data_IF_172426988762
#
_entry.id   IF_172426988762
#
_cell.length_a   1.000
_cell.length_b   1.000
_cell.length_c   1.000
_cell.angle_alpha   90.00
_cell.angle_beta   90.00
_cell.angle_gamma   90.00
#
_symmetry.space_group_name_H-M   'P 1'
#
loop_
_entity.id
_entity.type
_entity.pdbx_description
1 polymer ?
#
# COMPACT_ATOMS: atom_id res chain seq x y z
N UNK A 1 13.93 -3.17 4.31
CA UNK A 1 12.24 -3.27 5.33
C UNK A 1 12.73 -2.63 6.54
N UNK A 2 11.67 -1.52 6.75
CA UNK A 2 11.88 -1.10 8.82
C UNK A 2 10.59 -2.26 9.36
N UNK A 3 11.09 -2.53 10.61
CA UNK A 3 10.41 -3.86 11.28
C UNK A 3 9.27 -3.20 12.28
N UNK A 4 8.54 -2.01 11.97
CA UNK A 4 6.95 -1.76 13.14
C UNK A 4 6.24 -3.05 13.00
N UNK A 5 5.89 -3.28 14.07
CA UNK A 5 4.63 -4.33 14.33
C UNK A 5 3.57 -4.40 12.96
N UNK A 6 3.39 -3.37 12.62
CA UNK A 6 2.28 -3.30 11.28
C UNK A 6 3.29 -3.92 10.30
N UNK A 7 4.49 -3.44 9.89
CA UNK A 7 5.29 -3.77 8.51
C UNK A 7 5.55 -5.72 9.00
N UNK A 8 5.71 -6.03 9.88
CA UNK A 8 5.30 -7.53 10.02
C UNK A 8 4.43 -8.01 9.87
N UNK A 9 3.23 -7.77 10.08
CA UNK A 9 1.74 -8.11 9.96
C UNK A 9 1.44 -8.28 8.26
N UNK A 10 2.31 -7.40 7.67
CA UNK A 10 1.75 -7.15 6.36
C UNK A 10 2.77 -8.44 5.87
N UNK A 11 4.15 -8.22 6.28
CA UNK A 11 5.20 -9.01 5.62
C UNK A 11 4.55 -10.78 5.70
N UNK A 12 3.90 -11.21 7.02
CA UNK A 12 3.77 -12.18 7.26
C UNK A 12 2.26 -12.65 6.13
N UNK A 13 1.29 -11.24 5.96
CA UNK A 13 0.12 -11.87 5.14
C UNK A 13 0.63 -12.00 3.59
N UNK A 14 1.62 -11.13 3.11
CA UNK A 14 2.08 -11.67 1.80
C UNK A 14 3.03 -12.24 1.87
N UNK A 15 4.13 -12.83 2.76
CA UNK A 15 4.36 -14.24 2.35
C UNK A 15 5.92 -13.71 1.78
N UNK A 16 6.05 -12.15 1.97
CA UNK A 16 7.24 -11.58 1.07
C UNK A 16 6.81 -11.57 -0.36
N UNK A 17 6.12 -11.51 -0.64
CA UNK A 17 6.03 -11.90 -2.17
C UNK A 17 5.33 -10.06 -2.34
N UNK A 18 5.79 -9.89 -3.65
CA UNK A 18 4.94 -8.92 -4.20
C UNK A 18 3.89 -8.87 -4.40
N UNK A 19 2.51 -8.33 -4.36
CA UNK A 19 1.70 -8.36 -4.79
C UNK A 19 0.72 -8.01 -6.04
N UNK A 20 1.85 -7.42 -6.86
CA UNK A 20 1.62 -6.89 -8.15
C UNK A 20 2.17 -7.61 -9.45
N UNK A 21 3.10 -8.55 -8.50
CA UNK A 21 3.94 -9.46 -9.66
C UNK A 21 4.57 -10.80 -9.43
N UNK A 22 4.42 -11.30 -8.23
CA UNK A 22 4.60 -11.98 -7.86
C UNK A 22 6.40 -12.61 -7.71
N UNK A 23 6.84 -11.38 -7.81
CA UNK A 23 8.50 -11.56 -7.78
C UNK A 23 9.05 -10.79 -5.94
N UNK A 24 9.98 -11.16 -5.40
CA UNK A 24 10.29 -11.28 -4.04
C UNK A 24 10.04 -9.69 -3.56
N UNK A 25 9.39 -9.43 -2.74
CA UNK A 25 9.28 -7.96 -2.14
C UNK A 25 10.38 -7.52 -1.07
N UNK A 26 10.70 -6.36 -1.04
CA UNK A 26 11.62 -5.19 -0.74
C UNK A 26 11.29 -4.57 0.18
N UNK A 27 10.15 -4.00 0.15
CA UNK A 27 9.46 -2.91 1.47
C UNK A 27 8.07 -3.53 1.51
N UNK A 28 7.56 -2.64 2.24
CA UNK A 28 6.03 -2.56 2.33
C UNK A 28 5.58 -1.28 2.00
N UNK A 29 4.99 -0.75 1.14
CA UNK A 29 4.57 0.19 0.59
C UNK A 29 2.90 0.82 1.27
N UNK A 30 3.10 2.04 1.30
CA UNK A 30 2.01 2.50 1.97
C UNK A 30 1.04 3.13 0.15
N UNK A 31 -0.29 2.00 0.11
CA UNK A 31 -1.14 2.39 -1.44
C UNK A 31 -1.76 3.91 -1.23
N UNK A 32 -2.40 4.35 -0.20
CA UNK A 32 -2.63 5.96 0.00
C UNK A 32 -1.46 7.06 1.05
N UNK A 33 -0.66 7.34 0.33
CA UNK A 33 0.77 7.87 0.99
C UNK A 33 0.07 8.70 2.05
N UNK A 34 1.02 8.93 2.91
CA UNK A 34 1.12 10.54 4.12
C UNK A 34 0.26 11.81 3.65
N UNK A 35 1.14 12.07 2.60
CA UNK A 35 1.25 13.57 2.07
C UNK A 35 2.46 14.43 2.57
N UNK A 36 2.67 15.26 2.51
CA UNK A 36 3.67 16.43 2.86
C UNK A 36 2.96 16.81 4.45
N UNK A 37 3.67 16.83 5.47
CA UNK A 37 3.24 17.08 6.57
C UNK A 37 2.26 15.91 7.66
N UNK A 38 1.52 15.41 6.59
CA UNK A 38 0.22 13.85 7.17
C UNK A 38 1.29 13.25 7.96
N UNK A 39 0.19 12.26 8.84
CA UNK A 39 0.14 11.56 9.46
C UNK A 39 0.12 9.95 8.76
N UNK A 40 0.90 9.00 8.80
CA UNK A 40 1.10 7.65 7.77
C UNK A 40 0.04 6.85 8.83
N UNK A 41 -1.00 6.52 7.46
CA UNK A 41 -2.06 5.30 8.53
C UNK A 41 -1.65 3.49 8.02
N UNK A 42 -1.25 3.48 8.91
CA UNK A 42 -0.43 1.94 9.18
C UNK A 42 -1.34 1.03 8.92
N UNK A 43 -2.18 0.65 8.27
CA UNK A 43 -3.48 -0.26 8.54
C UNK A 43 -3.07 -1.50 6.90
N UNK A 44 -3.95 -2.40 7.38
CA UNK A 44 -3.57 -3.48 6.46
C UNK A 44 -4.15 -3.52 4.73
N UNK A 45 -5.11 -2.79 4.83
CA UNK A 45 -6.30 -2.33 3.61
C UNK A 45 -5.04 -1.26 2.85
N UNK A 46 -4.12 -0.44 3.80
CA UNK A 46 -3.30 0.74 3.12
C UNK A 46 -2.08 0.16 3.19
N UNK A 47 -1.54 -0.74 3.32
CA UNK A 47 -0.12 -1.46 2.62
C UNK A 47 0.14 -3.10 2.29
N UNK A 48 1.20 -2.96 1.41
CA UNK A 48 1.24 -3.94 0.53
C UNK A 48 2.66 -4.27 -0.49
N UNK A 49 3.08 -5.31 0.29
CA UNK A 49 4.85 -5.82 -0.11
C UNK A 49 4.56 -5.88 -1.34
N UNK A 50 5.75 -5.27 -2.18
CA UNK A 50 6.20 -4.82 -3.22
C UNK A 50 7.49 -5.24 -3.20
N UNK A 51 8.36 -5.90 -4.41
CA UNK A 51 9.56 -5.54 -5.01
C UNK A 51 9.99 -4.32 -5.34
N UNK A 52 11.69 -4.22 -5.47
CA UNK A 52 11.99 -2.62 -5.73
C UNK A 52 11.36 -1.75 -6.82
N UNK A 53 11.15 -2.77 -8.30
CA UNK A 53 10.73 -2.29 -9.34
C UNK A 53 9.44 -1.63 -9.27
N UNK A 54 8.62 -2.75 -8.52
CA UNK A 54 6.93 -2.31 -8.68
C UNK A 54 6.95 -0.85 -7.37
N UNK A 55 7.91 -1.08 -6.47
CA UNK A 55 8.03 -0.43 -5.58
C UNK A 55 8.22 0.97 -5.86
N UNK A 56 9.46 1.13 -7.13
CA UNK A 56 9.59 2.64 -7.83
C UNK A 56 8.74 2.82 -8.83
N UNK A 57 8.07 2.50 -9.21
CA UNK A 57 6.90 2.45 -10.13
C UNK A 57 5.82 3.17 -9.42
N UNK A 58 5.32 3.03 -8.56
CA UNK A 58 3.79 3.21 -7.34
C UNK A 58 4.71 4.77 -7.11
N UNK A 59 6.07 5.38 -7.02
CA UNK A 59 6.16 6.53 -6.47
C UNK A 59 5.86 7.15 -7.89
N UNK A 60 6.31 7.01 -8.74
CA UNK A 60 6.50 7.51 -10.27
C UNK A 60 5.01 7.82 -11.07
N UNK A 61 4.16 6.73 -11.16
CA UNK A 61 3.44 6.32 -12.45
C UNK A 61 2.26 6.45 -11.48
N UNK A 62 1.34 7.87 -11.86
CA UNK A 62 0.02 7.60 -11.17
C UNK A 62 -0.87 6.53 -11.56
N UNK A 63 -1.46 6.02 -12.87
CA UNK A 63 -2.07 5.36 -13.59
C UNK A 63 -1.68 3.77 -12.43
N UNK A 64 -0.33 3.33 -12.49
CA UNK A 64 0.29 2.26 -11.79
C UNK A 64 -0.51 2.30 -9.95
N UNK A 65 -0.80 3.25 -9.61
CA UNK A 65 -1.30 3.71 -8.14
C UNK A 65 -2.92 2.78 -8.15
N UNK A 66 -3.60 2.35 -9.28
CA UNK A 66 -4.95 2.25 -9.32
C UNK A 66 -5.08 1.12 -9.05
N UNK A 67 -4.18 0.27 -9.70
CA UNK A 67 -3.86 -1.16 -9.35
C UNK A 67 -3.72 -1.95 -8.00
N UNK A 68 -3.08 -1.06 -7.08
CA UNK A 68 -2.58 -1.07 -5.40
C UNK A 68 -4.33 -0.48 -4.99
N UNK A 69 -4.33 0.10 -5.50
CA UNK A 69 -5.77 0.43 -5.04
C UNK A 69 -7.33 -1.09 -4.99
N UNK A 70 -7.35 -1.29 -6.30
CA UNK A 70 -7.87 -2.53 -6.67
C UNK A 70 -7.44 -3.34 -6.09
N UNK A 71 -6.40 -3.87 -5.81
CA UNK A 71 -5.42 -4.77 -4.86
C UNK A 71 -6.46 -4.87 -4.13
N UNK A 72 -6.47 -3.79 -3.02
CA UNK A 72 -7.11 -3.29 -1.72
C UNK A 72 -8.61 -3.54 -1.53
N UNK A 73 -9.18 -3.12 -2.75
CA UNK A 73 -10.78 -3.35 -2.93
C UNK A 73 -11.03 -4.64 -3.08
N UNK A 74 -10.36 -5.79 -4.06
CA UNK A 74 -10.60 -6.82 -3.42
C UNK A 74 -10.43 -7.65 -2.79
N UNK A 75 -9.67 -6.99 -1.53
CA UNK A 75 -9.47 -7.75 -0.07
C UNK A 75 -10.17 -7.71 0.62
N UNK A 76 -10.39 -5.94 0.83
CA UNK A 76 -10.90 -5.28 1.73
C UNK A 76 -12.01 -3.91 1.74
N UNK A 77 -12.51 -4.73 0.27
CA UNK A 77 -13.27 -3.86 -0.29
C UNK A 77 -12.98 -2.19 -0.11
N UNK A 78 -14.57 -1.54 0.62
CA UNK A 78 -14.16 0.36 0.29
C UNK A 78 -13.19 1.07 1.08
N UNK A 79 -12.36 0.03 1.72
CA UNK A 79 -11.42 0.99 3.22
C UNK A 79 -10.64 1.84 2.83
N UNK A 80 -9.93 1.39 1.10
CA UNK A 80 -9.12 2.37 0.68
C UNK A 80 -9.64 3.48 0.29
N UNK A 81 -11.36 3.33 -0.17
CA UNK A 81 -11.53 4.24 -0.82
C UNK A 81 -12.13 5.45 0.32
N UNK A 82 -12.50 4.55 1.61
CA UNK A 82 -13.10 5.45 2.51
C UNK A 82 -11.70 6.34 2.94
N UNK A 83 -10.65 6.08 3.09
CA UNK A 83 -9.31 6.75 3.14
C UNK A 83 -8.85 7.70 1.93
N UNK A 84 -8.93 7.50 0.78
CA UNK A 84 -8.67 8.12 -0.21
C UNK A 84 -9.82 9.35 0.36
N UNK A 85 -10.80 9.35 0.63
CA UNK A 85 -11.86 10.05 0.57
C UNK A 85 -11.64 11.14 2.14
N UNK A 86 -11.67 10.41 2.76
CA UNK A 86 -11.28 11.24 4.11
C UNK A 86 -9.63 12.32 4.44
N UNK A 87 -8.31 11.83 3.82
CA UNK A 87 -7.22 12.59 2.72
C UNK A 87 -7.26 13.81 1.74
N UNK A 88 -8.80 13.48 1.37
CA UNK A 88 -9.04 14.90 0.17
C UNK A 88 -9.97 15.43 0.90
N UNK A 89 -10.54 15.22 2.57
CA UNK A 89 -11.60 16.20 3.28
C UNK A 89 -12.90 16.33 2.73
N UNK A 90 -12.88 15.13 2.39
CA UNK A 90 -14.22 15.14 1.43
C UNK A 90 -15.55 14.19 2.41
N UNK A 91 -15.04 13.49 3.29
CA UNK A 91 -15.41 12.35 4.40
C UNK A 91 -14.49 12.77 6.42
#
# INVERSE_FOLDING_TARGET
MNLTKANKLVIERDQRICQLCGKRATDVHHIVPAGMGGKRVNEPYNMICLCDECHRRAHKDRTFRVSMEDWSRERYGNKVDELILRKRGVL
#
